data_IF_377841794053
#
_entry.id   IF_377841794053
#
_cell.length_a   1.000
_cell.length_b   1.000
_cell.length_c   1.000
_cell.angle_alpha   90.00
_cell.angle_beta   90.00
_cell.angle_gamma   90.00
#
_symmetry.space_group_name_H-M   'P 1'
#
loop_
_entity.id
_entity.type
_entity.pdbx_description
1 polymer ?
#
# COMPACT_ATOMS: atom_id res chain seq x y z
N UNK A 1 -41.53 41.01 -20.86
CA UNK A 1 -39.56 40.64 -20.01
C UNK A 1 -39.60 39.91 -19.36
N UNK A 2 -38.20 38.77 -20.46
CA UNK A 2 -37.18 38.30 -19.55
C UNK A 2 -36.96 38.76 -18.05
N UNK A 3 -36.89 37.44 -17.78
CA UNK A 3 -35.80 35.86 -17.96
C UNK A 3 -35.85 34.83 -17.37
N UNK A 4 -35.80 33.78 -17.97
CA UNK A 4 -35.42 32.59 -17.52
C UNK A 4 -34.10 32.21 -16.85
N UNK A 5 -34.03 31.54 -15.77
CA UNK A 5 -32.34 30.91 -15.94
C UNK A 5 -32.51 29.24 -15.37
N UNK A 6 -32.14 28.92 -16.46
CA UNK A 6 -32.37 27.59 -16.53
C UNK A 6 -31.40 26.68 -15.57
N UNK A 7 -31.62 25.74 -14.65
CA UNK A 7 -31.29 24.85 -14.00
C UNK A 7 -30.53 24.21 -15.33
N UNK A 8 -29.22 24.33 -14.75
CA UNK A 8 -28.60 23.27 -15.63
C UNK A 8 -28.08 22.25 -15.02
N UNK A 9 -29.36 21.22 -15.44
CA UNK A 9 -29.17 19.56 -15.20
C UNK A 9 -27.55 19.40 -15.49
N UNK A 10 -26.84 19.08 -14.00
CA UNK A 10 -25.87 18.01 -14.11
C UNK A 10 -25.58 16.75 -14.67
N UNK A 11 -25.60 17.05 -15.93
CA UNK A 11 -25.93 15.68 -16.91
C UNK A 11 -25.01 14.73 -16.54
N UNK A 12 -24.73 13.73 -15.39
CA UNK A 12 -23.92 12.46 -15.37
C UNK A 12 -22.93 12.21 -16.51
N UNK A 13 -22.26 12.30 -16.85
CA UNK A 13 -20.81 11.38 -17.90
C UNK A 13 -21.42 10.02 -17.66
N UNK A 14 -21.73 9.22 -18.53
CA UNK A 14 -21.89 8.11 -18.79
C UNK A 14 -20.46 7.30 -18.13
N UNK A 15 -20.44 6.17 -17.99
CA UNK A 15 -19.11 5.32 -17.63
C UNK A 15 -17.99 5.55 -18.86
N UNK A 16 -17.24 5.92 -18.72
CA UNK A 16 -16.33 5.47 -20.25
C UNK A 16 -15.87 4.60 -20.58
N UNK A 17 -17.06 4.42 -21.87
CA UNK A 17 -17.23 2.50 -22.69
C UNK A 17 -15.65 2.40 -22.76
N UNK A 18 -15.82 0.69 -22.39
CA UNK A 18 -14.68 -0.14 -22.84
C UNK A 18 -14.94 0.11 -24.59
N UNK A 19 -15.42 0.95 -25.39
CA UNK A 19 -14.68 0.64 -26.37
C UNK A 19 -12.92 0.83 -26.91
N UNK A 20 -12.80 -0.24 -28.09
CA UNK A 20 -11.66 -0.67 -28.23
C UNK A 20 -10.60 0.57 -27.77
N UNK A 21 -9.97 0.93 -26.88
CA UNK A 21 -8.90 2.05 -27.21
C UNK A 21 -7.65 0.89 -26.28
N UNK A 22 -7.08 0.33 -27.67
CA UNK A 22 -5.62 0.26 -27.33
C UNK A 22 -4.82 0.63 -28.53
N UNK A 23 -4.25 1.95 -27.76
CA UNK A 23 -3.69 3.01 -28.65
C UNK A 23 -2.26 3.09 -28.39
N UNK A 24 -1.31 2.30 -28.98
CA UNK A 24 0.26 1.64 -28.60
C UNK A 24 0.98 2.97 -28.19
N UNK A 25 1.69 3.15 -26.90
CA UNK A 25 2.78 3.72 -26.73
C UNK A 25 3.88 3.17 -27.94
N UNK A 26 4.25 3.70 -28.49
CA UNK A 26 6.12 3.94 -28.66
C UNK A 26 6.36 4.58 -27.98
N UNK A 27 8.31 3.85 -27.96
CA UNK A 27 9.21 4.55 -27.44
C UNK A 27 9.72 5.67 -28.43
N UNK A 28 10.23 6.63 -28.34
CA UNK A 28 10.91 7.34 -28.83
C UNK A 28 12.65 7.42 -28.15
N UNK A 29 13.47 6.96 -28.78
CA UNK A 29 15.00 6.91 -28.81
C UNK A 29 15.37 7.75 -28.62
N UNK A 30 16.42 7.91 -27.79
CA UNK A 30 17.48 9.12 -28.06
C UNK A 30 18.76 8.25 -26.87
N UNK A 31 19.40 8.23 -27.82
CA UNK A 31 20.93 7.10 -27.19
C UNK A 31 22.33 8.33 -27.03
N UNK A 32 22.41 7.92 -25.52
CA UNK A 32 24.11 9.06 -25.34
C UNK A 32 24.63 7.97 -24.08
N UNK A 33 25.79 7.45 -24.58
CA UNK A 33 26.82 6.59 -24.44
C UNK A 33 27.55 7.29 -23.08
N UNK A 34 28.28 6.47 -21.88
CA UNK A 34 29.23 6.83 -20.76
C UNK A 34 29.93 5.62 -20.37
N UNK A 35 31.11 5.34 -21.22
CA UNK A 35 31.43 3.91 -19.95
C UNK A 35 32.67 4.12 -19.14
N UNK A 36 32.65 3.84 -18.07
CA UNK A 36 33.67 3.90 -17.34
C UNK A 36 33.76 2.32 -16.62
N UNK A 37 35.22 1.26 -16.33
CA UNK A 37 35.30 0.01 -16.09
C UNK A 37 35.86 0.10 -14.72
N UNK A 38 35.50 -0.82 -14.45
CA UNK A 38 35.98 -2.08 -13.25
C UNK A 38 36.57 -1.40 -11.77
N UNK A 39 35.98 -1.70 -11.25
CA UNK A 39 37.12 -2.96 -9.85
C UNK A 39 35.90 -3.71 -9.21
N UNK A 40 36.04 -5.06 -9.08
CA UNK A 40 35.58 -6.26 -7.99
C UNK A 40 36.45 -6.04 -6.44
N UNK A 41 35.30 -5.91 -5.57
CA UNK A 41 35.46 -6.31 -4.41
C UNK A 41 34.60 -7.70 -4.26
N UNK A 42 34.91 -8.77 -3.86
CA UNK A 42 33.56 -9.84 -3.41
C UNK A 42 33.89 -10.32 -1.88
N UNK A 43 32.90 -9.27 -1.42
CA UNK A 43 32.21 -9.44 0.08
C UNK A 43 30.17 -8.63 0.09
N UNK A 44 29.49 -8.98 0.65
CA UNK A 44 28.37 -8.80 0.85
C UNK A 44 27.49 -8.11 0.38
N UNK A 45 26.85 -9.19 -1.10
CA UNK A 45 25.86 -9.53 -1.71
C UNK A 45 24.81 -9.92 -0.97
N UNK A 46 24.21 -9.99 0.34
CA UNK A 46 23.19 -10.28 1.09
C UNK A 46 22.19 -9.12 1.45
N UNK A 47 22.23 -8.06 0.71
CA UNK A 47 21.13 -6.79 1.13
C UNK A 47 20.83 -6.02 0.18
N UNK A 48 20.79 -6.42 -0.94
CA UNK A 48 20.25 -5.44 -2.10
C UNK A 48 19.54 -6.03 -2.87
N UNK A 49 18.35 -6.56 -2.28
CA UNK A 49 17.80 -7.74 -3.04
C UNK A 49 16.01 -6.27 -3.08
N UNK A 50 15.86 -5.89 -2.17
CA UNK A 50 14.94 -4.81 -1.89
C UNK A 50 15.60 -3.09 -1.86
N UNK A 51 16.60 -3.09 -2.41
CA UNK A 51 17.80 -1.56 -2.85
C UNK A 51 16.71 -0.76 -3.83
N UNK A 52 15.91 -0.37 -3.92
CA UNK A 52 15.00 -0.07 -5.25
C UNK A 52 13.70 -0.25 -4.97
N UNK A 53 12.77 -1.39 -4.63
CA UNK A 53 11.87 -1.75 -4.48
C UNK A 53 10.72 -0.80 -4.08
N UNK A 54 11.42 -0.39 -2.70
CA UNK A 54 10.19 0.69 -1.58
C UNK A 54 9.72 1.37 -2.39
N UNK A 55 10.39 2.34 -3.29
CA UNK A 55 9.19 3.62 -3.63
C UNK A 55 8.41 3.04 -4.30
N UNK A 56 8.04 1.53 -4.89
CA UNK A 56 6.93 1.05 -5.44
C UNK A 56 5.98 0.65 -4.81
N UNK A 57 5.89 0.12 -4.13
CA UNK A 57 4.74 0.01 -2.72
C UNK A 57 3.29 0.43 -2.42
N UNK A 58 3.52 1.52 -3.28
CA UNK A 58 2.37 2.47 -3.13
C UNK A 58 1.65 2.54 -1.56
N UNK A 59 0.24 2.12 -1.81
CA UNK A 59 -0.48 1.97 -0.38
C UNK A 59 -0.17 1.44 0.51
N UNK A 60 1.22 0.15 0.54
CA UNK A 60 1.65 -0.54 1.15
C UNK A 60 2.80 -0.30 1.53
N UNK A 61 3.42 0.57 1.51
CA UNK A 61 5.15 1.23 1.84
C UNK A 61 5.12 1.40 3.08
N UNK A 62 5.74 1.06 4.18
CA UNK A 62 5.89 1.51 5.71
C UNK A 62 6.14 3.00 5.48
N UNK A 63 5.75 3.77 6.53
CA UNK A 63 5.89 5.43 7.08
C UNK A 63 7.03 5.88 6.85
N UNK A 64 8.28 5.15 7.18
CA UNK A 64 9.38 5.87 7.07
C UNK A 64 10.25 5.30 5.65
N UNK A 65 9.69 5.12 4.81
CA UNK A 65 9.59 5.04 3.41
C UNK A 65 9.63 6.76 2.93
N UNK A 66 8.60 7.40 3.38
CA UNK A 66 8.20 8.93 2.82
C UNK A 66 8.61 9.59 3.97
N UNK A 67 9.07 8.66 4.93
CA UNK A 67 9.75 9.96 6.48
C UNK A 67 10.82 9.04 7.07
N UNK A 68 12.50 9.45 6.17
CA UNK A 68 13.53 8.35 5.85
C UNK A 68 13.74 8.61 7.02
N UNK A 69 13.72 9.72 7.84
CA UNK A 69 14.23 10.57 9.35
C UNK A 69 13.90 10.04 10.52
N UNK A 70 12.66 8.91 10.34
CA UNK A 70 11.82 8.55 11.48
C UNK A 70 12.56 6.97 11.68
N UNK A 71 13.90 6.21 10.39
CA UNK A 71 14.66 5.22 10.75
C UNK A 71 15.46 5.55 11.72
N UNK A 72 16.48 6.63 11.62
CA UNK A 72 17.15 6.80 13.04
C UNK A 72 16.52 7.55 14.00
N UNK A 73 15.27 8.02 14.08
CA UNK A 73 14.86 8.50 15.19
C UNK A 73 13.08 8.81 15.29
N UNK A 74 12.50 7.56 15.62
CA UNK A 74 11.54 7.36 15.48
C UNK A 74 10.38 8.38 16.20
N UNK A 75 10.96 9.77 17.38
CA UNK A 75 10.34 10.37 17.61
C UNK A 75 10.43 11.99 16.79
N UNK A 76 10.83 12.39 15.69
CA UNK A 76 11.58 13.33 15.14
C UNK A 76 10.65 13.68 14.65
N UNK A 77 10.86 14.67 14.81
CA UNK A 77 10.05 15.88 13.99
C UNK A 77 9.95 16.55 12.62
N UNK A 78 11.33 15.70 12.06
CA UNK A 78 11.45 15.67 10.60
C UNK A 78 12.77 17.09 10.68
N UNK A 79 13.23 16.93 9.31
CA UNK A 79 14.35 18.16 9.57
C UNK A 79 14.30 19.78 9.13
N UNK A 80 12.59 19.55 9.56
CA UNK A 80 11.69 21.26 8.96
C UNK A 80 11.36 21.54 10.23
N UNK A 81 11.50 20.86 11.32
CA UNK A 81 11.10 21.37 13.10
C UNK A 81 11.17 22.54 13.39
N UNK A 82 12.11 23.23 12.62
CA UNK A 82 12.87 25.01 12.99
C UNK A 82 12.07 25.71 12.01
N UNK A 83 11.62 25.30 10.47
CA UNK A 83 11.04 25.94 9.66
C UNK A 83 9.17 25.72 9.64
N UNK A 84 8.66 24.73 10.09
CA UNK A 84 7.34 24.40 10.63
C UNK A 84 6.87 25.21 11.97
N UNK A 85 7.51 26.27 12.44
CA UNK A 85 7.00 26.75 13.31
C UNK A 85 6.04 27.69 12.77
N UNK A 86 5.12 27.82 13.01
CA UNK A 86 3.59 28.65 12.94
C UNK A 86 4.18 30.01 12.70
N UNK A 87 4.03 31.27 12.26
CA UNK A 87 4.43 32.22 12.26
C UNK A 87 4.46 32.57 13.74
N UNK A 88 5.23 33.98 14.73
CA UNK A 88 5.10 34.02 15.93
C UNK A 88 3.92 34.57 15.90
N UNK A 89 3.11 35.49 15.54
CA UNK A 89 1.98 35.64 16.19
C UNK A 89 0.34 34.64 15.50
N UNK A 90 0.92 33.74 15.29
CA UNK A 90 -0.39 32.38 15.54
C UNK A 90 -0.48 31.48 16.46
N UNK A 91 -1.06 30.90 16.55
CA UNK A 91 -1.29 29.95 18.02
C UNK A 91 -2.45 29.55 17.71
N UNK A 92 -1.77 27.78 17.34
CA UNK A 92 -2.74 26.71 17.17
C UNK A 92 -4.38 26.45 17.90
N UNK A 93 -5.27 26.92 17.66
CA UNK A 93 -6.70 26.56 18.43
C UNK A 93 -7.30 25.44 18.37
N UNK A 94 -7.37 24.44 17.46
CA UNK A 94 -7.77 23.40 17.16
C UNK A 94 -7.03 22.63 16.48
N UNK A 95 -6.85 20.96 16.43
CA UNK A 95 -6.32 20.00 15.62
C UNK A 95 -7.16 18.97 15.31
N UNK A 96 -7.63 18.92 13.85
CA UNK A 96 -8.67 17.68 13.60
C UNK A 96 -7.53 17.22 12.57
N UNK A 97 -6.92 15.44 12.59
CA UNK A 97 -6.74 14.61 12.42
C UNK A 97 -7.12 13.61 11.60
N UNK A 98 -7.16 13.30 10.27
CA UNK A 98 -8.04 12.36 9.50
C UNK A 98 -6.45 11.21 9.51
N UNK A 99 -6.42 9.80 10.13
CA UNK A 99 -5.39 9.32 10.61
C UNK A 99 -6.08 7.70 9.54
N UNK A 100 -5.42 6.82 9.04
CA UNK A 100 -5.53 6.02 7.89
C UNK A 100 -4.86 5.03 9.53
N UNK A 101 -5.16 3.66 9.49
CA UNK A 101 -4.88 2.62 10.46
C UNK A 101 -3.40 2.26 10.17
N UNK A 102 -3.00 2.09 11.61
CA UNK A 102 -1.37 1.91 11.53
C UNK A 102 -1.14 0.53 10.54
N UNK A 103 0.28 -0.13 10.41
CA UNK A 103 0.62 -1.13 9.39
C UNK A 103 -0.10 -2.71 10.28
N UNK A 104 -0.66 -3.53 8.94
CA UNK A 104 -1.22 -4.68 9.03
C UNK A 104 -0.85 -5.65 8.41
N UNK A 105 -1.63 -6.75 8.53
CA UNK A 105 -1.48 -8.38 7.96
C UNK A 105 -2.06 -8.23 6.57
N UNK A 106 -1.59 -9.28 5.89
CA UNK A 106 -2.12 -9.03 4.68
C UNK A 106 -4.06 -9.38 4.38
N UNK A 107 -4.81 -9.42 3.84
CA UNK A 107 -6.22 -10.07 3.70
C UNK A 107 -6.36 -11.13 3.72
N UNK A 108 -6.89 -11.79 4.15
CA UNK A 108 -7.23 -13.30 4.08
C UNK A 108 -7.19 -14.07 2.42
N UNK A 109 -8.18 -12.94 1.39
CA UNK A 109 -7.81 -13.37 0.60
C UNK A 109 -6.18 -13.15 -0.29
N UNK A 110 -5.93 -12.24 -0.14
CA UNK A 110 -4.32 -12.29 0.08
C UNK A 110 -3.22 -13.42 0.52
N UNK A 111 -3.88 -13.69 1.79
CA UNK A 111 -2.99 -14.74 1.94
C UNK A 111 -3.40 -16.30 1.06
N UNK A 112 -4.62 -16.61 1.18
CA UNK A 112 -4.80 -17.55 -0.03
C UNK A 112 -3.84 -17.89 -0.96
N UNK A 113 -4.21 -16.90 -1.83
CA UNK A 113 -3.28 -16.68 -3.32
C UNK A 113 -1.84 -16.65 -3.15
N UNK A 114 -1.12 -16.47 -2.01
CA UNK A 114 0.39 -16.42 -1.82
C UNK A 114 0.80 -17.84 -1.53
N UNK A 115 -0.31 -18.57 -0.11
CA UNK A 115 -0.41 -19.73 -0.17
C UNK A 115 -0.26 -21.04 -1.56
N UNK A 116 -0.83 -20.33 -2.15
CA UNK A 116 -1.24 -20.94 -3.61
C UNK A 116 -0.01 -20.79 -4.31
N UNK A 117 0.28 -19.47 -4.70
CA UNK A 117 1.84 -19.45 -5.44
C UNK A 117 2.83 -20.50 -4.58
N UNK A 118 3.03 -20.37 -3.48
CA UNK A 118 4.23 -21.01 -2.70
C UNK A 118 3.83 -22.63 -2.95
N UNK A 119 2.48 -23.05 -2.53
CA UNK A 119 2.05 -24.20 -3.10
C UNK A 119 3.11 -25.07 -4.28
N UNK A 120 1.96 -24.06 -5.33
CA UNK A 120 2.92 -24.34 -6.79
C UNK A 120 4.37 -24.08 -7.09
N UNK A 121 5.04 -23.53 -6.51
CA UNK A 121 6.53 -23.47 -6.36
C UNK A 121 6.97 -24.73 -5.51
N UNK A 122 6.85 -25.01 -4.65
CA UNK A 122 6.53 -26.33 -3.87
C UNK A 122 7.36 -27.28 -4.29
N UNK A 123 5.88 -27.69 -5.43
CA UNK A 123 6.06 -28.84 -6.14
C UNK A 123 6.46 -28.97 -7.31
N UNK A 124 6.86 -27.96 -8.35
CA UNK A 124 7.78 -27.73 -9.07
C UNK A 124 9.34 -28.26 -8.76
N UNK A 125 9.45 -27.64 -7.16
CA UNK A 125 10.67 -28.01 -6.93
C UNK A 125 11.04 -29.30 -6.66
N UNK A 126 10.05 -30.06 -6.07
CA UNK A 126 9.94 -31.17 -5.31
C UNK A 126 10.06 -32.41 -7.03
N UNK A 127 9.60 -31.74 -7.76
CA UNK A 127 9.46 -32.58 -9.42
C UNK A 127 10.66 -32.57 -9.68
N UNK A 128 11.59 -31.30 -9.70
CA UNK A 128 13.09 -31.15 -9.91
C UNK A 128 13.75 -31.68 -9.38
N UNK A 129 13.99 -31.95 -8.08
CA UNK A 129 14.84 -32.80 -7.17
C UNK A 129 14.44 -34.60 -7.68
N UNK A 130 13.70 -34.75 -8.12
CA UNK A 130 13.10 -36.57 -8.21
C UNK A 130 13.93 -36.56 -9.73
N UNK A 131 13.64 -35.44 -10.58
CA UNK A 131 14.47 -36.15 -12.20
C UNK A 131 15.75 -36.15 -11.80
N UNK A 132 16.47 -35.32 -10.99
CA UNK A 132 17.89 -35.27 -11.34
C UNK A 132 18.02 -36.32 -10.45
N UNK A 133 17.49 -36.89 -9.16
CA UNK A 133 17.78 -38.33 -9.04
C UNK A 133 17.74 -39.69 -9.62
N UNK A 134 17.14 -39.83 -10.54
CA UNK A 134 16.90 -40.89 -11.94
C UNK A 134 17.72 -40.62 -12.60
N UNK A 135 18.64 -39.73 -13.03
CA UNK A 135 19.76 -39.52 -14.28
C UNK A 135 20.77 -40.02 -13.79
N UNK A 136 20.92 -41.02 -12.33
CA UNK A 136 22.40 -41.15 -11.96
C UNK A 136 22.66 -42.77 -13.07
N UNK A 137 22.68 -43.13 -14.43
CA UNK A 137 22.85 -44.46 -14.94
C UNK A 137 23.03 -44.02 -16.30
N UNK A 138 24.09 -43.58 -16.63
CA UNK A 138 24.72 -43.73 -17.65
C UNK A 138 25.42 -42.58 -18.87
N UNK A 139 26.40 -42.39 -18.84
CA UNK A 139 27.24 -41.64 -19.61
C UNK A 139 26.95 -40.20 -20.54
N UNK A 140 27.53 -39.44 -20.11
CA UNK A 140 28.60 -38.86 -21.87
C UNK A 140 28.22 -38.28 -22.62
N UNK A 141 27.27 -37.52 -22.62
CA UNK A 141 27.37 -36.48 -24.52
C UNK A 141 27.06 -34.73 -23.93
N UNK A 142 28.50 -34.85 -24.01
CA UNK A 142 28.01 -33.17 -24.14
C UNK A 142 27.15 -32.30 -25.11
N UNK A 143 26.24 -31.78 -24.62
CA UNK A 143 25.38 -30.88 -25.20
C UNK A 143 25.11 -29.68 -23.90
N UNK A 144 25.98 -28.64 -24.02
CA UNK A 144 25.13 -27.67 -23.24
C UNK A 144 23.81 -26.73 -23.10
N UNK A 145 22.64 -27.55 -22.79
CA UNK A 145 21.84 -27.30 -22.71
C UNK A 145 21.83 -26.68 -21.04
N UNK A 146 22.39 -25.29 -20.95
CA UNK A 146 22.87 -24.59 -19.34
C UNK A 146 21.50 -24.91 -18.87
N UNK A 147 20.89 -25.70 -18.10
CA UNK A 147 19.97 -26.64 -17.34
C UNK A 147 19.55 -25.21 -16.18
N UNK A 148 18.61 -24.24 -16.63
CA UNK A 148 18.11 -23.36 -16.47
C UNK A 148 17.83 -23.09 -15.03
N UNK A 149 19.20 -23.12 -14.64
CA UNK A 149 18.89 -22.87 -12.75
C UNK A 149 17.89 -21.81 -12.63
N UNK A 150 16.87 -21.86 -11.96
CA UNK A 150 15.75 -21.31 -11.67
C UNK A 150 15.98 -20.34 -10.85
N UNK A 151 16.31 -19.30 -10.87
CA UNK A 151 17.32 -18.47 -10.19
C UNK A 151 16.58 -17.62 -8.78
N UNK A 152 15.79 -17.61 -8.31
CA UNK A 152 14.70 -17.44 -7.40
C UNK A 152 14.23 -18.54 -6.41
N UNK A 153 14.96 -19.85 -6.68
CA UNK A 153 14.90 -20.97 -6.02
C UNK A 153 15.36 -21.42 -5.19
N UNK A 154 16.54 -21.18 -5.04
CA UNK A 154 17.35 -20.97 -3.54
C UNK A 154 17.23 -20.53 -2.40
N UNK A 155 16.93 -18.90 -2.98
CA UNK A 155 16.48 -17.77 -1.76
C UNK A 155 14.72 -18.35 -1.26
N UNK A 156 13.96 -18.80 -1.91
CA UNK A 156 12.69 -18.62 -1.78
C UNK A 156 12.44 -20.46 -1.23
N UNK A 157 13.33 -21.47 -1.20
CA UNK A 157 13.17 -22.93 -0.76
C UNK A 157 13.18 -22.44 0.93
N UNK A 158 14.10 -21.44 1.36
CA UNK A 158 14.21 -21.55 3.08
C UNK A 158 12.57 -20.68 3.81
N UNK A 159 12.25 -19.53 2.78
CA UNK A 159 10.74 -18.99 3.16
C UNK A 159 9.76 -20.09 3.38
N UNK A 160 9.32 -19.43 4.30
CA UNK A 160 7.97 -20.26 5.13
C UNK A 160 6.97 -19.78 5.09
N UNK A 161 5.83 -19.98 5.27
CA UNK A 161 4.48 -19.70 5.13
C UNK A 161 4.04 -19.75 6.17
N UNK A 162 4.24 -18.65 6.78
CA UNK A 162 4.18 -18.04 8.49
C UNK A 162 2.85 -17.59 8.49
N UNK A 163 2.42 -16.60 7.20
CA UNK A 163 0.98 -15.90 7.37
C UNK A 163 -0.56 -17.10 7.29
N UNK A 164 -1.09 -17.02 8.53
CA UNK A 164 -2.06 -17.61 8.85
C UNK A 164 -3.41 -16.84 7.92
N UNK A 165 -4.61 -17.16 7.64
CA UNK A 165 -5.56 -16.33 7.28
C UNK A 165 -6.59 -15.55 8.20
N UNK A 166 -5.99 -16.27 9.70
CA UNK A 166 -6.73 -15.81 10.77
C UNK A 166 -6.27 -14.30 11.13
N UNK A 167 -5.35 -13.77 10.15
CA UNK A 167 -4.25 -12.61 10.61
C UNK A 167 -5.16 -11.42 9.74
N UNK A 168 -6.34 -11.87 9.03
CA UNK A 168 -7.22 -11.21 7.97
C UNK A 168 -7.32 -9.43 7.85
N UNK A 169 -6.27 -8.95 7.34
CA UNK A 169 -6.05 -7.44 7.53
C UNK A 169 -5.69 -7.05 9.19
N UNK A 170 -5.66 -8.02 10.39
CA UNK A 170 -5.94 -7.36 11.69
C UNK A 170 -4.21 -7.07 11.63
N UNK A 171 -4.17 -5.54 12.63
CA UNK A 171 -3.52 -4.84 13.22
C UNK A 171 -2.25 -5.39 13.42
N UNK A 172 -0.81 -5.27 12.99
CA UNK A 172 0.25 -5.53 13.22
C UNK A 172 0.77 -5.04 14.20
N UNK A 173 2.22 -5.50 14.89
CA UNK A 173 2.71 -5.29 16.48
C UNK A 173 3.15 -3.84 16.00
N UNK A 174 3.87 -3.76 14.67
CA UNK A 174 4.48 -2.86 14.17
C UNK A 174 3.45 -1.70 13.84
N UNK A 175 2.38 -2.20 13.37
CA UNK A 175 0.83 -0.67 13.79
C UNK A 175 0.57 -0.19 14.53
N UNK A 176 0.86 -0.88 15.78
CA UNK A 176 -0.09 -0.30 17.08
C UNK A 176 1.55 1.22 17.45
N UNK A 177 2.95 0.20 16.81
CA UNK A 177 3.97 1.30 17.12
C UNK A 177 4.08 2.25 16.28
N UNK A 178 3.12 2.42 14.86
CA UNK A 178 3.26 3.44 14.10
C UNK A 178 2.38 4.33 15.06
N UNK A 179 1.09 4.13 15.76
CA UNK A 179 0.08 4.79 15.89
C UNK A 179 0.70 5.53 17.10
N UNK A 180 1.00 4.79 18.17
CA UNK A 180 1.94 5.62 19.27
C UNK A 180 2.79 6.42 18.89
N UNK A 181 3.84 6.16 17.92
CA UNK A 181 4.82 7.38 17.76
C UNK A 181 4.45 8.51 17.36
N UNK A 182 2.77 8.34 16.82
CA UNK A 182 2.54 9.17 15.37
C UNK A 182 1.89 10.19 16.97
N UNK A 183 1.19 9.23 17.69
CA UNK A 183 0.64 10.52 18.41
C UNK A 183 1.73 11.53 19.47
N UNK A 184 2.82 10.68 19.80
CA UNK A 184 3.95 11.30 20.58
C UNK A 184 4.32 12.32 19.74
N UNK A 185 4.38 12.36 18.57
CA UNK A 185 5.52 13.07 17.69
C UNK A 185 4.28 14.37 17.08
N UNK A 186 2.91 14.23 17.14
CA UNK A 186 1.69 15.05 17.21
C UNK A 186 1.79 16.03 18.65
N UNK A 187 1.64 15.42 19.71
CA UNK A 187 1.84 16.55 20.84
C UNK A 187 2.90 17.05 21.04
N UNK A 188 3.68 16.32 20.55
CA UNK A 188 5.50 17.08 20.70
C UNK A 188 5.04 18.42 19.91
N UNK A 189 4.25 18.02 18.96
CA UNK A 189 4.61 19.69 17.63
C UNK A 189 3.39 20.59 18.15
N UNK A 190 2.47 20.08 18.97
CA UNK A 190 1.51 21.33 19.28
C UNK A 190 1.01 20.65 20.64
N UNK A 191 2.58 21.18 21.87
CA UNK A 191 2.25 20.96 22.74
C UNK A 191 0.56 21.87 23.71
N UNK A 192 0.74 22.99 23.29
CA UNK A 192 -0.21 23.91 23.58
C UNK A 192 -2.05 23.05 23.43
N UNK A 193 -1.69 22.39 22.46
CA UNK A 193 -3.06 21.86 22.48
C UNK A 193 -3.20 20.46 22.56
N UNK A 194 -2.74 19.63 23.21
CA UNK A 194 -2.41 18.65 24.24
C UNK A 194 -2.16 19.07 25.48
N UNK A 195 -1.86 20.39 26.32
CA UNK A 195 -2.23 20.93 27.59
C UNK A 195 -3.34 20.36 28.44
N UNK A 196 -3.58 20.24 29.61
CA UNK A 196 -4.22 19.60 30.63
C UNK A 196 -5.71 20.69 30.42
N UNK A 197 -6.98 19.54 30.42
CA UNK A 197 -7.94 20.34 30.13
C UNK A 197 -8.56 20.55 28.93
N UNK A 198 -7.61 20.22 28.32
CA UNK A 198 -7.83 20.41 26.33
C UNK A 198 -9.47 19.53 26.02
N UNK A 199 -10.10 19.55 25.13
CA UNK A 199 -10.93 18.61 25.02
C UNK A 199 -10.23 17.50 24.13
N UNK A 200 -10.37 16.00 23.98
CA UNK A 200 -9.92 15.10 22.99
C UNK A 200 -11.21 14.32 22.62
N UNK A 201 -11.52 14.26 21.33
CA UNK A 201 -12.52 13.53 20.75
C UNK A 201 -11.68 12.55 19.75
N UNK A 202 -12.10 11.00 19.83
CA UNK A 202 -11.50 10.10 19.35
C UNK A 202 -12.98 9.50 18.29
N UNK A 203 -13.31 9.30 17.00
CA UNK A 203 -13.96 8.60 16.31
C UNK A 203 -13.27 7.73 15.42
N UNK A 204 -13.59 6.27 15.19
CA UNK A 204 -13.10 5.26 14.18
C UNK A 204 -14.35 4.53 13.49
N UNK A 205 -13.58 3.82 12.51
CA UNK A 205 -14.79 2.93 11.76
C UNK A 205 -14.63 1.70 12.89
N UNK A 206 -15.61 1.13 12.70
CA UNK A 206 -15.89 -0.49 13.14
C UNK A 206 -14.55 -1.23 13.01
N UNK A 207 -13.70 -1.17 12.04
CA UNK A 207 -12.84 -2.19 11.34
C UNK A 207 -11.90 -2.76 12.66
N UNK A 208 -11.83 -3.76 12.41
CA UNK A 208 -10.86 -4.20 14.23
C UNK A 208 -9.23 -3.15 14.26
N UNK A 209 -8.58 -3.18 13.28
CA UNK A 209 -7.30 -2.55 12.86
C UNK A 209 -7.68 -1.12 13.06
N UNK A 210 -8.66 -0.15 13.10
CA UNK A 210 -9.01 1.05 12.96
C UNK A 210 -9.28 1.41 14.81
N UNK A 211 -10.02 0.28 15.15
CA UNK A 211 -10.36 0.60 16.39
C UNK A 211 -8.97 0.37 17.26
N UNK A 212 -8.12 -0.83 16.89
CA UNK A 212 -6.89 -0.96 17.85
C UNK A 212 -5.89 0.22 17.33
N UNK A 213 -6.14 0.78 16.03
CA UNK A 213 -5.38 1.84 15.79
C UNK A 213 -5.64 3.03 17.23
N UNK A 214 -6.64 3.28 16.71
CA UNK A 214 -7.47 4.34 17.76
C UNK A 214 -6.71 4.06 19.25
N UNK A 215 -7.00 2.98 19.59
CA UNK A 215 -6.76 2.22 21.15
C UNK A 215 -5.17 2.82 20.99
N UNK A 216 -3.93 2.52 20.24
CA UNK A 216 -2.93 2.83 19.99
C UNK A 216 -2.31 3.97 20.13
N UNK A 217 -3.03 5.04 19.40
CA UNK A 217 -2.85 6.41 19.18
C UNK A 217 -3.25 6.98 20.37
N UNK A 218 -4.22 6.99 21.34
CA UNK A 218 -4.80 6.95 22.47
C UNK A 218 -3.53 6.84 23.54
N UNK A 219 -2.96 5.35 23.57
CA UNK A 219 -2.06 5.17 24.28
C UNK A 219 -0.50 5.79 24.24
N UNK A 220 -0.13 6.05 22.95
CA UNK A 220 0.77 7.21 22.71
C UNK A 220 0.93 8.75 23.15
N UNK A 221 -0.26 9.51 23.66
CA UNK A 221 -0.66 10.53 23.94
C UNK A 221 0.42 10.47 25.62
N UNK A 222 -0.24 9.14 26.00
CA UNK A 222 0.39 8.83 27.73
C UNK A 222 -0.60 9.49 28.35
N UNK A 223 -0.34 9.30 30.01
CA UNK A 223 -0.80 9.53 31.17
C UNK A 223 -1.11 11.26 31.51
N UNK A 224 -0.07 11.79 31.34
CA UNK A 224 0.62 12.85 31.60
C UNK A 224 -0.46 13.83 30.74
N UNK A 225 -1.64 13.86 29.68
CA UNK A 225 -2.06 14.31 28.90
C UNK A 225 -3.28 14.48 29.54
N UNK A 226 -3.74 14.61 30.58
CA UNK A 226 -5.17 14.81 31.36
C UNK A 226 -5.82 15.53 30.17
N UNK A 227 -6.50 14.78 29.54
CA UNK A 227 -7.12 15.52 28.12
C UNK A 227 -8.47 14.65 28.51
N UNK A 228 -9.37 15.22 29.76
CA UNK A 228 -10.28 14.64 29.86
C UNK A 228 -10.58 13.07 30.98
N UNK A 229 -11.60 12.93 31.50
CA UNK A 229 -11.59 11.58 32.39
C UNK A 229 -10.81 10.59 31.76
N UNK A 230 -10.72 10.11 32.19
CA UNK A 230 -9.18 8.21 32.03
C UNK A 230 -10.28 7.58 30.75
N UNK A 231 -11.40 7.69 30.14
CA UNK A 231 -12.46 6.84 29.61
C UNK A 231 -13.12 8.13 28.68
N UNK A 232 -11.63 8.65 27.79
CA UNK A 232 -12.02 9.00 26.44
C UNK A 232 -12.31 7.64 25.19
N UNK A 233 -13.17 7.31 25.12
CA UNK A 233 -13.48 6.29 24.28
C UNK A 233 -13.66 6.24 23.03
N UNK A 234 -13.45 5.63 22.35
CA UNK A 234 -13.51 5.67 20.51
C UNK A 234 -14.51 5.99 20.14
N UNK A 235 -15.23 6.60 19.90
CA UNK A 235 -16.77 6.56 19.14
C UNK A 235 -16.60 5.74 17.76
N UNK A 236 -17.55 4.93 17.97
CA UNK A 236 -17.49 4.03 16.49
C UNK A 236 -18.32 4.75 15.40
N UNK A 237 -17.99 5.25 14.62
CA UNK A 237 -19.08 6.23 13.34
C UNK A 237 -18.56 5.73 11.96
N UNK A 238 -19.03 4.51 11.72
CA UNK A 238 -18.86 4.18 9.97
C UNK A 238 -19.80 5.10 8.97
N UNK A 239 -20.39 5.94 9.39
CA UNK A 239 -21.52 7.06 8.53
C UNK A 239 -20.09 7.92 8.05
N UNK A 240 -19.51 8.38 8.95
CA UNK A 240 -18.65 9.51 9.01
C UNK A 240 -17.00 9.07 8.29
N UNK A 241 -16.76 7.37 9.00
CA UNK A 241 -15.59 6.99 8.38
C UNK A 241 -15.11 5.99 7.36
N UNK A 242 -16.96 5.66 7.18
CA UNK A 242 -17.19 4.95 5.77
C UNK A 242 -17.32 4.87 4.91
N UNK A 243 -17.92 6.70 4.88
CA UNK A 243 -18.86 7.33 4.01
C UNK A 243 -19.13 6.53 2.48
N UNK A 244 -17.59 5.85 1.92
CA UNK A 244 -17.62 5.30 0.89
C UNK A 244 -19.28 4.23 0.95
N UNK A 245 -18.88 3.20 2.01
CA UNK A 245 -19.72 2.23 2.09
C UNK A 245 -21.35 2.51 2.16
N UNK A 246 -21.40 3.69 2.41
CA UNK A 246 -22.91 4.13 2.87
C UNK A 246 -23.67 5.35 2.10
N UNK A 247 -23.01 5.28 1.00
CA UNK A 247 -23.43 6.41 -0.07
C UNK A 247 -23.72 5.03 -1.29
N UNK A 248 -24.93 4.92 -1.48
CA UNK A 248 -25.66 4.26 -2.34
C UNK A 248 -25.28 4.08 -3.80
N UNK A 249 -25.12 5.47 -4.47
CA UNK A 249 -24.44 5.46 -5.84
C UNK A 249 -23.16 5.20 -5.97
N UNK A 250 -22.76 5.63 -4.88
CA UNK A 250 -20.83 4.69 -5.00
C UNK A 250 -21.07 3.81 -5.14
N UNK A 251 -21.82 2.56 -4.25
CA UNK A 251 -21.48 1.61 -4.10
C UNK A 251 -22.51 0.89 -5.10
N UNK A 252 -23.70 0.82 -5.90
CA UNK A 252 -24.08 0.50 -7.24
C UNK A 252 -23.23 0.96 -8.52
N UNK A 253 -22.77 2.50 -8.29
CA UNK A 253 -21.79 2.28 -9.93
C UNK A 253 -20.63 1.71 -9.66
N UNK A 254 -19.82 1.91 -8.50
CA UNK A 254 -18.47 1.34 -8.89
C UNK A 254 -18.24 0.21 -7.28
N UNK A 255 -18.59 0.75 -6.47
CA UNK A 255 -18.61 -1.08 -5.42
C UNK A 255 -19.02 -2.50 -6.53
N UNK A 256 -20.43 -2.38 -6.31
CA UNK A 256 -20.91 -3.50 -6.90
C UNK A 256 -20.82 -3.67 -8.56
N UNK A 257 -20.17 -2.63 -9.44
CA UNK A 257 -20.16 -2.43 -10.78
C UNK A 257 -18.63 -3.28 -11.23
N UNK A 258 -18.86 -4.66 -11.55
CA UNK A 258 -18.07 -5.02 -12.22
C UNK A 258 -16.79 -4.74 -13.62
N UNK A 259 -17.72 -3.70 -14.35
CA UNK A 259 -17.41 -2.70 -15.65
C UNK A 259 -16.81 -1.81 -14.75
N UNK A 260 -16.66 -1.32 -13.86
CA UNK A 260 -16.07 -0.09 -13.19
C UNK A 260 -14.86 -0.16 -13.04
N UNK A 261 -14.07 -1.41 -13.01
CA UNK A 261 -12.70 -1.62 -13.26
C UNK A 261 -12.09 -2.30 -14.93
N UNK A 262 -12.59 -1.96 -15.74
CA UNK A 262 -12.39 -2.61 -17.05
C UNK A 262 -11.21 -2.40 -17.35
N UNK A 263 -10.46 -1.03 -17.15
CA UNK A 263 -9.15 -0.80 -17.14
C UNK A 263 -8.20 -1.33 -16.66
N UNK A 264 -8.52 -1.88 -15.63
CA UNK A 264 -7.67 -2.72 -14.69
C UNK A 264 -7.44 -3.71 -14.92
N UNK A 265 -8.67 -4.55 -15.27
CA UNK A 265 -8.38 -6.03 -15.95
C UNK A 265 -8.11 -5.62 -17.70
N UNK A 266 -8.08 -4.69 -18.07
CA UNK A 266 -7.39 -4.93 -19.82
C UNK A 266 -5.96 -4.94 -19.07
N UNK A 267 -5.70 -3.82 -17.97
CA UNK A 267 -4.08 -4.07 -18.19
C UNK A 267 -3.64 -5.09 -17.70
N UNK A 268 -4.35 -5.70 -16.58
CA UNK A 268 -3.73 -7.22 -16.41
C UNK A 268 -3.36 -8.17 -17.36
N UNK A 269 -3.74 -7.76 -18.66
CA UNK A 269 -3.78 -8.94 -19.85
C UNK A 269 -2.46 -8.34 -20.96
N UNK A 270 -2.61 -7.37 -20.35
CA UNK A 270 -1.30 -6.32 -21.28
C UNK A 270 -0.32 -6.74 -21.22
N UNK A 271 0.18 -6.49 -22.42
CA UNK A 271 1.34 -6.44 -22.98
C UNK A 271 2.87 -6.10 -21.39
N UNK A 272 3.00 -5.29 -20.97
CA UNK A 272 3.34 -4.70 -19.69
C UNK A 272 3.45 -6.23 -18.64
N UNK A 273 2.16 -6.24 -18.13
CA UNK A 273 2.37 -7.61 -17.37
C UNK A 273 2.19 -8.57 -17.91
N UNK A 274 2.38 -9.10 -19.03
CA UNK A 274 2.31 -10.44 -19.74
C UNK A 274 4.15 -10.83 -20.07
N UNK A 275 4.76 -9.77 -19.52
CA UNK A 275 6.52 -9.83 -19.69
C UNK A 275 6.81 -9.74 -18.03
N UNK A 276 6.03 -9.23 -17.28
CA UNK A 276 6.66 -9.31 -16.04
C UNK A 276 6.00 -11.27 -15.64
N UNK A 277 4.96 -11.42 -16.36
CA UNK A 277 4.21 -12.60 -15.97
C UNK A 277 5.59 -13.78 -16.33
N UNK A 278 5.92 -13.36 -17.19
CA UNK A 278 6.93 -14.20 -18.29
C UNK A 278 8.00 -13.87 -17.55
N UNK A 279 8.59 -13.40 -16.86
CA UNK A 279 9.91 -13.49 -15.96
C UNK A 279 9.55 -13.82 -14.72
N UNK A 280 8.54 -13.43 -14.24
CA UNK A 280 8.17 -14.28 -12.58
C UNK A 280 8.35 -15.66 -12.71
N UNK A 281 7.39 -16.40 -14.15
CA UNK A 281 7.35 -17.87 -14.25
C UNK A 281 8.84 -18.33 -14.56
N UNK A 282 9.55 -17.81 -15.01
CA UNK A 282 11.15 -18.08 -15.75
C UNK A 282 12.01 -18.43 -14.16
N UNK A 283 11.50 -17.35 -13.36
CA UNK A 283 11.98 -17.25 -12.25
C UNK A 283 12.12 -18.30 -11.01
N UNK A 284 10.88 -18.80 -11.01
CA UNK A 284 10.42 -20.02 -10.05
C UNK A 284 10.29 -21.09 -10.74
N UNK A 285 10.41 -20.97 -12.42
CA UNK A 285 10.08 -21.91 -13.40
C UNK A 285 8.94 -22.83 -13.11
N UNK A 286 7.90 -21.84 -13.29
CA UNK A 286 6.49 -22.46 -13.54
C UNK A 286 6.02 -22.15 -14.95
N UNK A 287 4.94 -22.30 -15.18
CA UNK A 287 4.61 -22.53 -16.61
C UNK A 287 3.99 -21.35 -16.50
N UNK A 288 4.05 -20.01 -17.20
CA UNK A 288 3.30 -19.09 -17.10
C UNK A 288 2.05 -19.01 -17.36
N UNK A 289 1.10 -20.12 -18.19
CA UNK A 289 -0.06 -20.37 -17.35
C UNK A 289 -0.56 -20.48 -16.34
N UNK A 290 0.32 -20.90 -15.24
CA UNK A 290 -0.11 -21.48 -13.97
C UNK A 290 -0.01 -19.64 -12.99
N UNK A 291 0.26 -18.81 -13.74
CA UNK A 291 0.25 -17.45 -13.48
C UNK A 291 -0.98 -16.24 -13.41
N UNK A 292 -1.07 -15.62 -12.55
CA UNK A 292 -1.89 -14.55 -13.52
C UNK A 292 -1.44 -12.98 -12.61
N UNK A 293 -2.03 -12.47 -12.97
CA UNK A 293 -1.32 -10.90 -12.26
C UNK A 293 -1.65 -10.20 -11.36
N UNK A 294 -2.61 -11.46 -10.79
CA UNK A 294 -3.31 -11.16 -9.16
C UNK A 294 -2.42 -11.51 -8.91
N UNK A 295 -1.83 -13.39 -8.89
CA UNK A 295 -0.78 -13.85 -7.72
C UNK A 295 0.34 -13.24 -7.82
N UNK A 296 0.93 -12.75 -9.07
CA UNK A 296 2.03 -11.98 -9.14
C UNK A 296 2.66 -10.88 -7.87
N UNK A 297 0.88 -10.16 -8.29
CA UNK A 297 0.64 -9.02 -7.25
C UNK A 297 0.95 -9.11 -5.95
N UNK A 298 0.50 -10.11 -5.34
CA UNK A 298 0.48 -10.77 -4.24
C UNK A 298 2.05 -10.72 -3.92
N UNK A 299 2.73 -11.94 -4.62
CA UNK A 299 4.21 -11.99 -4.47
C UNK A 299 5.23 -11.11 -4.25
N UNK A 300 4.44 -9.82 -5.26
CA UNK A 300 5.52 -8.35 -5.24
C UNK A 300 4.59 -7.57 -3.79
N UNK A 301 3.17 -7.78 -3.46
CA UNK A 301 2.78 -7.20 -2.13
C UNK A 301 4.06 -7.19 -0.87
N UNK A 302 3.81 -8.83 -0.67
CA UNK A 302 4.54 -9.98 0.30
C UNK A 302 5.85 -9.37 0.78
N UNK A 303 6.84 -8.62 -0.52
CA UNK A 303 7.72 -7.83 0.24
C UNK A 303 7.71 -6.45 0.49
N UNK A 304 6.32 -5.73 0.40
CA UNK A 304 5.95 -4.84 0.80
C UNK A 304 5.91 -4.99 2.39
N UNK A 305 5.05 -6.35 2.34
CA UNK A 305 4.46 -6.19 4.23
C UNK A 305 5.31 -7.06 5.02
N UNK A 306 6.26 -8.28 4.85
CA UNK A 306 7.17 -8.02 5.57
C UNK A 306 8.19 -6.90 5.62
N UNK A 307 9.10 -5.99 4.91
CA UNK A 307 9.67 -4.98 5.14
C UNK A 307 8.59 -4.16 6.03
N UNK A 308 7.10 -3.90 6.15
CA UNK A 308 6.74 -2.98 6.71
C UNK A 308 6.16 -3.53 8.15
N UNK A 309 6.32 -5.13 8.38
CA UNK A 309 5.63 -5.45 10.18
C UNK A 309 7.04 -6.29 10.15
N UNK A 310 7.84 -7.07 9.57
CA UNK A 310 9.06 -7.35 10.40
C UNK A 310 10.72 -6.68 10.02
N UNK A 311 10.36 -5.43 9.09
CA UNK A 311 11.50 -4.80 8.86
C UNK A 311 12.96 -5.57 7.66
N UNK A 312 12.19 -6.57 7.42
CA UNK A 312 13.08 -7.43 6.87
C UNK A 312 13.00 -7.52 5.39
N UNK A 313 14.01 -7.94 4.32
CA UNK A 313 13.58 -8.19 2.93
C UNK A 313 13.76 -9.00 2.70
N UNK A 314 11.89 -9.66 2.27
CA UNK A 314 11.03 -10.91 2.05
C UNK A 314 12.09 -11.38 0.80
N UNK A 315 12.47 -13.18 0.28
CA UNK A 315 12.95 -13.18 -0.43
C UNK A 315 11.75 -13.28 -1.88
N UNK A 316 10.99 -12.80 -1.38
CA UNK A 316 9.96 -12.76 -2.55
C UNK A 316 10.05 -11.10 -3.43
N UNK A 317 10.97 -10.76 -2.65
CA UNK A 317 11.45 -9.65 -3.34
C UNK A 317 12.65 -9.71 -4.79
N UNK A 318 13.14 -10.48 -4.34
CA UNK A 318 14.17 -11.03 -5.52
C UNK A 318 13.82 -11.35 -7.02
N UNK A 319 12.03 -11.50 -7.02
CA UNK A 319 11.50 -12.25 -8.29
C UNK A 319 11.41 -10.86 -9.00
N UNK A 320 11.30 -9.26 -8.43
CA UNK A 320 11.42 -8.00 -9.19
C UNK A 320 12.14 -7.33 -9.73
N UNK A 321 12.47 -7.38 -10.72
CA UNK A 321 13.21 -5.63 -10.96
C UNK A 321 12.44 -4.51 -10.80
N UNK A 322 13.03 -3.14 -10.65
CA UNK A 322 12.45 -1.68 -10.44
C UNK A 322 11.52 -1.72 -11.40
N UNK A 323 11.86 -2.28 -12.41
CA UNK A 323 11.07 -1.77 -14.16
C UNK A 323 9.59 -2.45 -13.93
N UNK A 324 9.70 -4.17 -13.64
CA UNK A 324 8.57 -4.59 -12.98
C UNK A 324 7.36 -4.36 -12.18
N UNK A 325 8.39 -3.75 -10.77
CA UNK A 325 7.98 -3.04 -9.58
C UNK A 325 7.16 -1.66 -10.24
N UNK A 326 7.94 -0.66 -11.27
CA UNK A 326 6.79 -0.41 -12.02
C UNK A 326 5.47 -0.31 -12.52
N UNK A 327 5.87 -1.41 -13.28
CA UNK A 327 4.29 -2.27 -13.88
C UNK A 327 3.40 -2.63 -12.47
N UNK A 328 3.96 -2.87 -11.62
CA UNK A 328 2.91 -3.53 -10.29
C UNK A 328 2.48 -2.27 -10.03
N UNK A 329 3.28 -1.79 -9.53
CA UNK A 329 2.65 -0.10 -8.85
C UNK A 329 1.86 0.43 -9.64
N UNK A 330 2.09 0.86 -10.96
CA UNK A 330 1.06 1.35 -11.99
C UNK A 330 -0.48 0.22 -12.07
N UNK A 331 -0.37 -0.87 -12.01
CA UNK A 331 -1.12 -1.92 -11.76
C UNK A 331 -2.17 -1.40 -10.33
N UNK A 332 -1.52 -1.15 -9.11
CA UNK A 332 -1.91 -1.11 -7.83
C UNK A 332 -3.01 0.65 -8.16
N UNK A 333 -2.08 1.53 -8.74
CA UNK A 333 -2.20 2.48 -8.79
C UNK A 333 -3.69 3.06 -10.09
N UNK A 334 -3.81 2.29 -11.16
CA UNK A 334 -4.59 2.37 -11.90
C UNK A 334 -6.07 1.84 -10.62
N UNK A 335 -5.61 0.34 -9.80
CA UNK A 335 -6.85 0.01 -8.91
C UNK A 335 -7.40 0.95 -8.37
N UNK A 336 -6.45 2.08 -7.79
CA UNK A 336 -7.03 3.22 -6.93
C UNK A 336 -7.89 4.21 -7.59
N UNK A 337 -7.07 4.72 -8.54
CA UNK A 337 -7.75 5.56 -9.36
C UNK A 337 -8.84 5.46 -9.73
N UNK A 338 -9.57 3.96 -10.20
CA UNK A 338 -10.72 3.86 -10.89
C UNK A 338 -11.76 3.28 -9.50
N UNK A 339 -11.08 2.90 -8.73
CA UNK A 339 -12.21 2.37 -6.89
C UNK A 339 -12.04 3.31 -6.02
N UNK A 340 -11.31 4.53 -5.97
CA UNK A 340 -10.62 5.22 -4.84
C UNK A 340 -10.87 6.75 -5.25
N UNK A 341 -10.20 6.86 -6.34
CA UNK A 341 -9.40 8.46 -6.94
C UNK A 341 -10.65 8.82 -7.84
N UNK A 342 -9.69 9.48 -9.03
CA UNK A 342 -10.07 10.41 -9.83
C UNK A 342 -11.13 9.51 -11.30
N UNK A 343 -11.18 8.53 -11.32
CA UNK A 343 -11.87 7.47 -12.14
C UNK A 343 -13.27 7.74 -12.19
N UNK A 344 -14.06 7.88 -11.49
CA UNK A 344 -15.11 8.35 -11.09
C UNK A 344 -15.60 9.64 -10.23
N UNK A 345 -16.34 10.70 -10.68
CA UNK A 345 -16.72 11.71 -9.83
C UNK A 345 -17.10 11.40 -8.34
N UNK A 346 -18.31 10.51 -8.48
CA UNK A 346 -18.71 9.71 -7.14
C UNK A 346 -17.91 9.53 -6.40
N UNK A 347 -16.38 9.03 -6.38
CA UNK A 347 -15.73 8.51 -5.56
C UNK A 347 -15.17 9.96 -4.50
N UNK A 348 -15.04 11.53 -5.16
CA UNK A 348 -14.44 12.26 -4.34
C UNK A 348 -15.79 12.87 -3.97
N UNK A 349 -17.47 12.63 -4.40
CA UNK A 349 -18.36 12.58 -3.99
C UNK A 349 -18.69 12.30 -2.56
N UNK A 350 -18.66 11.29 -2.66
CA UNK A 350 -18.79 10.17 -1.59
C UNK A 350 -18.34 10.50 -0.36
N UNK A 351 -17.16 11.05 0.33
CA UNK A 351 -16.83 11.66 0.64
C UNK A 351 -17.23 13.40 1.21
N UNK A 352 -18.08 13.81 0.93
CA UNK A 352 -18.39 15.38 1.33
C UNK A 352 -18.93 14.91 2.84
N UNK A 353 -19.63 13.98 3.65
CA UNK A 353 -20.06 14.06 5.10
C UNK A 353 -18.72 14.16 5.99
N UNK A 354 -17.87 14.17 5.01
CA UNK A 354 -16.33 14.20 5.98
C UNK A 354 -16.19 15.27 5.98
N UNK A 355 -15.74 15.95 4.93
CA UNK A 355 -15.60 17.02 4.64
C UNK A 355 -16.08 18.24 4.99
N UNK A 356 -17.30 18.40 5.04
CA UNK A 356 -18.36 18.96 6.02
C UNK A 356 -18.33 18.63 7.13
N UNK A 357 -18.04 17.79 7.93
CA UNK A 357 -17.72 17.76 9.38
C UNK A 357 -16.23 18.33 9.53
N UNK A 358 -15.61 18.24 8.78
CA UNK A 358 -14.29 19.07 9.20
C UNK A 358 -14.41 20.07 9.45
N UNK A 359 -15.19 20.90 8.58
CA UNK A 359 -15.53 22.39 7.94
C UNK A 359 -16.32 23.09 9.42
N UNK A 360 -16.72 22.52 9.44
CA UNK A 360 -18.14 22.90 10.44
C UNK A 360 -16.98 22.93 11.93
N UNK A 361 -16.37 22.10 12.14
CA UNK A 361 -15.94 22.33 13.44
C UNK A 361 -14.34 23.18 13.30
N UNK A 362 -13.91 23.29 12.40
CA UNK A 362 -12.63 24.26 12.05
C UNK A 362 -13.45 25.47 12.26
N UNK A 363 -14.47 25.94 11.64
CA UNK A 363 -15.21 27.36 11.92
C UNK A 363 -16.01 27.66 13.49
N UNK A 364 -16.37 26.02 13.83
CA UNK A 364 -16.89 26.40 15.29
C UNK A 364 -15.82 26.67 15.96
N UNK A 365 -14.63 26.12 15.55
CA UNK A 365 -13.35 26.53 16.85
C UNK A 365 -12.99 28.13 16.36
N UNK A 366 -12.70 28.28 15.04
CA UNK A 366 -12.67 30.04 14.78
C UNK A 366 -13.58 30.72 15.46
N UNK A 367 -14.81 30.73 15.83
CA UNK A 367 -15.71 31.48 16.26
C UNK A 367 -16.25 31.33 17.75
N UNK A 368 -15.54 29.84 18.54
CA UNK A 368 -15.93 29.88 19.95
C UNK A 368 -13.90 31.02 20.08
N UNK A 369 -13.45 31.15 19.64
CA UNK A 369 -11.64 31.67 19.74
C UNK A 369 -11.90 33.06 20.11
N UNK A 370 -13.08 33.75 19.43
CA UNK A 370 -13.19 35.36 19.34
C UNK A 370 -13.63 35.92 20.48
#
# INVERSE_FOLDING_TARGET
AKSRRGEAGAGLRPAPSCGAAVAAMAPSRAAAALRRSLLLLPTLLLALGSAGLSGYFGTKSRYEEVNPHLVRDPLSLGPSAASSRLPAACTPLQLRALLRHGTRYPTAGQIRRLGDLHSRFLRRRAAASSSSSSSSSSSSSSSSSAEAACPAVADLAAWQMWYEESLDGRLAPQGRRDMELLARRLAARFPALFAARRRLQLASSSKHRCLQSGAAFRKGLGPSLSLGTDEVEIEVNDSLMRFFDHCAKFVALVEENDAAMCQVDAFKEGPEMRKVLEKVASALCLPAEELNADLVQVAFLTCSYELAIKNVTSPWCSLFSEDDAKVLEYLNDLKQYWKRGYGYDINSRSSCILFQDIFQHLDKAVEESK
#
